data_IF_045872884924
#
_entry.id   IF_045872884924
#
_cell.length_a   1.000
_cell.length_b   1.000
_cell.length_c   1.000
_cell.angle_alpha   90.00
_cell.angle_beta   90.00
_cell.angle_gamma   90.00
#
_symmetry.space_group_name_H-M   'P 1'
#
loop_
_entity.id
_entity.type
_entity.pdbx_description
1 polymer ?
#
# COMPACT_ATOMS: atom_id res chain seq x y z
N UNK A 1 -7.11 -10.65 17.23
CA UNK A 1 -7.55 -10.84 16.01
C UNK A 1 -6.22 -11.98 15.44
N UNK A 2 -6.86 -13.34 14.78
CA UNK A 2 -6.36 -14.45 14.68
C UNK A 2 -5.03 -14.35 13.61
N UNK A 3 -5.40 -14.24 12.59
CA UNK A 3 -4.65 -14.14 11.26
C UNK A 3 -3.48 -12.82 10.95
N UNK A 4 -3.52 -11.99 12.11
CA UNK A 4 -2.46 -10.74 11.56
C UNK A 4 -2.65 -10.53 9.84
N UNK A 5 -4.04 -9.78 10.09
CA UNK A 5 -4.95 -8.65 8.84
C UNK A 5 -4.56 -7.29 9.66
N UNK A 6 -4.65 -6.67 8.54
CA UNK A 6 -4.59 -4.89 8.93
C UNK A 6 -5.76 -4.95 7.92
N UNK A 7 -7.01 -4.46 8.68
CA UNK A 7 -7.83 -3.29 8.37
C UNK A 7 -7.83 -2.11 7.69
N UNK A 8 -7.81 -1.95 6.59
CA UNK A 8 -7.60 -1.23 5.91
C UNK A 8 -9.01 0.03 5.58
N UNK A 9 -9.35 -0.52 5.17
CA UNK A 9 -11.50 0.54 4.95
C UNK A 9 -12.63 -0.40 5.07
N UNK A 10 -13.90 0.15 5.64
CA UNK A 10 -14.89 -0.70 5.63
C UNK A 10 -15.91 0.94 5.04
N UNK A 11 -16.46 0.79 3.86
CA UNK A 11 -17.52 1.59 3.17
C UNK A 11 -18.57 1.06 2.95
N UNK A 12 -19.56 1.52 4.30
CA UNK A 12 -21.24 1.77 4.22
C UNK A 12 -21.72 2.07 3.39
N UNK A 13 -22.62 1.41 2.45
CA UNK A 13 -23.10 2.13 1.09
C UNK A 13 -24.31 1.93 1.05
N UNK A 14 -25.28 2.41 0.40
CA UNK A 14 -26.65 2.34 0.24
C UNK A 14 -26.91 0.57 -0.67
N UNK A 15 -25.90 1.21 -1.37
CA UNK A 15 -26.04 -0.28 -2.54
C UNK A 15 -25.25 -1.74 -2.27
N UNK A 16 -24.63 -1.76 -0.71
CA UNK A 16 -23.73 -2.60 -0.12
C UNK A 16 -22.63 -2.62 0.77
N UNK A 17 -22.26 -2.98 1.84
CA UNK A 17 -21.04 -2.67 2.71
C UNK A 17 -19.84 -3.44 2.00
N UNK A 18 -18.66 -2.60 1.77
CA UNK A 18 -17.28 -3.44 0.79
C UNK A 18 -16.25 -3.31 2.46
N UNK A 19 -15.72 -4.02 2.82
CA UNK A 19 -14.68 -4.54 3.70
C UNK A 19 -13.38 -4.88 2.94
N UNK A 20 -12.29 -3.54 3.58
CA UNK A 20 -11.28 -4.32 2.23
C UNK A 20 -10.05 -4.54 3.70
N UNK A 21 -9.11 -5.43 3.75
CA UNK A 21 -8.41 -6.32 4.65
C UNK A 21 -7.14 -6.30 3.95
N UNK A 22 -6.06 -5.85 4.44
CA UNK A 22 -4.25 -6.33 4.22
C UNK A 22 -3.85 -7.27 4.90
N UNK A 23 -3.16 -7.96 3.95
CA UNK A 23 -2.54 -9.35 4.68
C UNK A 23 -1.08 -9.17 4.47
N UNK A 24 -0.26 -9.21 5.50
CA UNK A 24 1.44 -9.28 5.01
C UNK A 24 1.88 -7.33 5.20
N UNK A 25 1.08 -6.38 5.50
CA UNK A 25 1.12 -4.80 5.81
C UNK A 25 1.30 -4.86 7.62
N UNK A 26 2.26 -4.13 8.46
CA UNK A 26 3.54 -4.09 7.70
C UNK A 26 4.39 -4.86 7.72
N UNK A 27 4.15 -5.92 8.47
CA UNK A 27 5.29 -6.99 8.73
C UNK A 27 4.60 -8.39 7.65
N UNK A 28 5.88 -8.31 6.79
CA UNK A 28 5.59 -9.34 5.91
C UNK A 28 5.74 -10.88 6.48
N UNK A 29 4.69 -11.79 6.30
CA UNK A 29 4.81 -13.34 6.63
C UNK A 29 4.97 -13.96 5.73
N UNK A 30 5.99 -15.11 5.39
CA UNK A 30 5.98 -16.36 4.31
C UNK A 30 4.28 -16.83 4.27
N UNK A 31 3.62 -16.88 5.14
CA UNK A 31 2.08 -17.55 5.37
C UNK A 31 1.23 -16.81 5.13
N UNK A 32 1.36 -15.19 4.37
CA UNK A 32 0.54 -14.38 4.45
C UNK A 32 -0.96 -14.91 3.41
N UNK A 33 -0.47 -15.22 2.41
CA UNK A 33 -1.46 -16.11 1.72
C UNK A 33 -2.46 -17.24 1.88
N UNK A 34 -1.64 -18.23 2.61
CA UNK A 34 -2.37 -18.80 3.67
C UNK A 34 -3.56 -18.32 4.44
N UNK A 35 -3.34 -17.55 5.32
CA UNK A 35 -3.72 -16.17 6.40
C UNK A 35 -4.77 -15.91 5.46
N UNK A 36 -4.62 -14.87 4.68
CA UNK A 36 -5.58 -14.73 4.35
C UNK A 36 -6.77 -15.33 3.88
N UNK A 37 -6.68 -16.50 3.23
CA UNK A 37 -7.27 -17.36 2.63
C UNK A 37 -7.94 -17.78 3.67
N UNK A 38 -7.59 -18.44 4.69
CA UNK A 38 -8.17 -19.14 6.14
C UNK A 38 -9.17 -17.78 6.80
N UNK A 39 -8.51 -16.66 6.63
CA UNK A 39 -9.72 -15.42 7.20
C UNK A 39 -10.86 -15.13 6.30
N UNK A 40 -10.71 -15.51 4.87
CA UNK A 40 -12.00 -15.16 4.02
C UNK A 40 -12.68 -16.13 4.10
N UNK A 41 -12.44 -17.73 4.63
CA UNK A 41 -13.02 -19.01 4.51
C UNK A 41 -13.51 -18.58 5.69
N UNK A 42 -13.11 -17.98 7.14
CA UNK A 42 -13.87 -17.90 8.06
C UNK A 42 -15.24 -16.54 8.23
N UNK A 43 -14.54 -15.72 7.29
CA UNK A 43 -15.35 -14.76 7.11
C UNK A 43 -16.98 -15.03 6.36
N UNK A 44 -16.79 -16.29 5.04
CA UNK A 44 -17.81 -16.92 4.62
C UNK A 44 -18.51 -17.64 5.32
N UNK A 45 -18.50 -18.17 6.31
CA UNK A 45 -19.66 -18.44 7.95
C UNK A 45 -19.61 -18.07 8.78
N UNK A 46 -20.48 -16.09 8.67
CA UNK A 46 -20.53 -15.55 10.06
C UNK A 46 -21.22 -16.36 10.76
N UNK A 47 -20.74 -15.56 12.49
CA UNK A 47 -21.40 -16.43 13.18
C UNK A 47 -23.22 -15.67 13.32
N UNK A 48 -24.27 -16.43 14.02
CA UNK A 48 -25.35 -16.52 14.06
C UNK A 48 -26.02 -15.18 14.53
N UNK A 49 -25.31 -14.00 14.87
CA UNK A 49 -25.22 -12.80 15.34
C UNK A 49 -25.69 -12.15 13.76
N UNK A 50 -24.85 -11.94 12.87
CA UNK A 50 -24.63 -11.38 11.13
C UNK A 50 -25.16 -11.81 10.10
N UNK A 51 -26.52 -13.43 10.61
CA UNK A 51 -27.48 -13.96 9.69
C UNK A 51 -28.31 -13.21 9.23
N UNK A 52 -28.41 -11.97 8.88
CA UNK A 52 -28.75 -10.78 8.04
C UNK A 52 -28.06 -10.34 6.92
N UNK A 53 -27.02 -10.90 6.79
CA UNK A 53 -25.95 -10.29 5.80
C UNK A 53 -26.13 -11.78 4.38
N UNK A 54 -26.72 -10.87 3.33
CA UNK A 54 -26.70 -12.20 2.20
C UNK A 54 -25.35 -12.60 1.58
N UNK A 55 -25.62 -13.22 0.50
CA UNK A 55 -23.94 -14.02 0.11
C UNK A 55 -23.12 -13.05 -0.16
N UNK A 56 -22.03 -13.56 0.95
CA UNK A 56 -21.20 -12.59 0.83
C UNK A 56 -19.82 -12.92 -0.25
N UNK A 57 -19.62 -12.11 -1.45
CA UNK A 57 -18.89 -12.30 -2.22
C UNK A 57 -17.48 -11.73 -1.57
N UNK A 58 -16.07 -12.96 -1.70
CA UNK A 58 -14.89 -12.37 -1.30
C UNK A 58 -14.38 -12.42 -2.64
N UNK A 59 -13.40 -11.28 -2.79
CA UNK A 59 -12.12 -11.63 -3.93
C UNK A 59 -11.08 -11.31 -3.06
N UNK A 60 -10.39 -12.39 -3.22
CA UNK A 60 -8.68 -12.94 -2.59
C UNK A 60 -7.87 -12.34 -4.09
N UNK A 61 -6.47 -11.51 -3.83
CA UNK A 61 -5.63 -10.85 -4.89
C UNK A 61 -4.69 -11.06 -4.21
N UNK A 62 -3.83 -12.35 -4.96
CA UNK A 62 -2.36 -12.01 -4.57
C UNK A 62 -1.57 -11.23 -6.05
N UNK A 63 -1.33 -10.23 -5.68
CA UNK A 63 -0.57 -9.63 -6.54
C UNK A 63 1.40 -9.74 -7.04
N UNK A 64 1.59 -10.34 -7.83
CA UNK A 64 2.99 -11.20 -7.69
C UNK A 64 3.66 -10.16 -8.76
N UNK A 65 4.96 -10.00 -8.72
CA UNK A 65 5.75 -8.88 -9.61
C UNK A 65 5.05 -8.58 -10.99
N UNK A 66 4.83 -9.48 -11.89
CA UNK A 66 4.92 -10.09 -13.18
C UNK A 66 3.14 -9.09 -13.09
N UNK A 67 2.25 -9.57 -12.61
CA UNK A 67 0.66 -8.70 -12.93
C UNK A 67 0.83 -7.61 -12.95
N UNK A 68 1.60 -6.86 -11.81
CA UNK A 68 2.23 -5.08 -11.35
C UNK A 68 2.72 -4.67 -12.44
N UNK A 69 4.00 -5.68 -13.20
CA UNK A 69 4.85 -5.28 -13.98
C UNK A 69 4.00 -5.03 -15.33
N UNK A 70 3.29 -6.21 -16.01
CA UNK A 70 2.49 -5.96 -16.75
C UNK A 70 1.65 -4.12 -17.19
N UNK A 71 1.08 -3.89 -15.98
CA UNK A 71 0.16 -2.93 -15.26
C UNK A 71 1.04 -1.40 -15.80
N UNK A 72 1.75 -1.83 -14.94
CA UNK A 72 2.89 -0.46 -15.02
C UNK A 72 3.38 -0.05 -16.47
N UNK A 73 3.61 -1.31 -17.43
CA UNK A 73 4.22 -0.88 -18.77
C UNK A 73 2.96 -0.30 -19.55
N UNK A 74 1.58 -1.34 -19.44
CA UNK A 74 0.60 -0.28 -20.00
C UNK A 74 0.20 0.53 -19.95
N UNK A 75 0.64 1.44 -18.65
CA UNK A 75 0.46 2.52 -17.93
C UNK A 75 0.85 3.78 -18.71
N UNK A 76 2.38 3.22 -18.87
CA UNK A 76 3.50 3.74 -19.65
C UNK A 76 3.36 4.37 -20.97
N UNK A 77 2.61 3.11 -21.19
CA UNK A 77 2.89 2.87 -23.02
C UNK A 77 1.72 4.13 -23.42
N UNK A 78 0.58 3.63 -22.76
CA UNK A 78 -1.04 4.70 -22.76
C UNK A 78 -0.28 6.33 -22.13
N UNK A 79 0.62 6.48 -21.16
CA UNK A 79 0.79 7.95 -21.13
C UNK A 79 1.56 8.52 -22.17
N UNK A 80 2.76 8.00 -22.90
CA UNK A 80 3.65 7.87 -23.94
C UNK A 80 2.87 8.24 -25.30
N UNK A 81 1.73 7.06 -25.49
CA UNK A 81 1.07 7.67 -26.10
C UNK A 81 0.03 9.49 -26.33
N UNK A 82 -0.28 9.30 -25.10
CA UNK A 82 -0.99 10.75 -24.71
C UNK A 82 -0.03 11.36 -24.97
N UNK A 83 1.22 11.68 -24.31
CA UNK A 83 2.16 12.61 -24.64
C UNK A 83 2.05 13.71 -26.26
N UNK A 84 1.54 12.91 -26.93
CA UNK A 84 1.89 13.13 -28.51
C UNK A 84 0.40 13.92 -28.81
N UNK A 85 -0.66 13.61 -28.09
CA UNK A 85 -1.66 14.27 -28.37
C UNK A 85 -1.87 15.54 -27.71
N UNK A 86 -2.30 16.59 -28.44
CA UNK A 86 -2.68 18.15 -28.10
C UNK A 86 -3.79 18.40 -27.69
N UNK A 87 -5.12 17.50 -27.62
CA UNK A 87 -5.98 17.86 -27.10
C UNK A 87 -6.58 17.69 -25.33
N UNK A 88 -5.28 17.22 -25.03
CA UNK A 88 -5.56 16.87 -23.44
C UNK A 88 -5.25 17.93 -22.81
N UNK A 89 -6.36 18.52 -21.80
CA UNK A 89 -6.09 19.61 -21.10
C UNK A 89 -5.12 19.91 -19.93
N UNK A 90 -4.25 18.15 -19.26
CA UNK A 90 -3.20 17.97 -18.48
C UNK A 90 -1.59 18.77 -19.30
N UNK A 91 -2.09 19.23 -20.49
CA UNK A 91 -0.99 19.48 -21.44
C UNK A 91 0.14 18.55 -21.70
N UNK A 92 0.88 18.08 -22.57
CA UNK A 92 2.00 16.80 -23.31
C UNK A 92 3.06 16.70 -22.33
N UNK A 93 3.36 18.03 -21.54
CA UNK A 93 4.60 17.83 -20.28
C UNK A 93 4.58 17.02 -19.60
N UNK A 94 3.11 16.81 -18.75
CA UNK A 94 3.01 15.91 -17.64
C UNK A 94 2.73 14.86 -18.12
N UNK A 95 2.46 14.12 -19.02
CA UNK A 95 2.02 12.93 -19.63
C UNK A 95 3.35 12.14 -20.04
N UNK A 96 4.58 13.14 -20.33
CA UNK A 96 5.97 12.51 -20.44
C UNK A 96 6.70 11.96 -19.20
N UNK A 97 5.82 12.87 -18.32
CA UNK A 97 6.83 12.95 -17.14
C UNK A 97 6.12 11.73 -15.81
N UNK A 98 4.62 11.43 -15.88
CA UNK A 98 3.87 10.61 -15.97
C UNK A 98 4.32 9.08 -16.93
N UNK A 99 4.36 8.91 -17.84
CA UNK A 99 4.96 7.89 -18.45
C UNK A 99 6.65 7.14 -18.44
N UNK A 100 7.41 8.32 -18.47
CA UNK A 100 8.95 8.06 -17.70
C UNK A 100 9.14 7.62 -16.23
N UNK A 101 7.77 7.99 -15.38
CA UNK A 101 7.47 7.86 -14.17
C UNK A 101 7.35 6.32 -13.98
N UNK A 102 6.30 6.01 -15.03
CA UNK A 102 5.62 4.72 -14.84
C UNK A 102 6.68 3.46 -15.41
N UNK A 103 7.24 3.72 -16.38
CA UNK A 103 8.79 3.22 -17.23
C UNK A 103 9.87 2.93 -16.28
N UNK A 104 10.01 3.48 -15.29
CA UNK A 104 10.98 4.07 -14.48
C UNK A 104 10.82 3.06 -13.10
N UNK A 105 9.33 2.82 -12.75
CA UNK A 105 8.93 2.02 -12.12
C UNK A 105 8.88 0.38 -12.39
N UNK A 106 8.38 0.40 -13.35
CA UNK A 106 8.99 -0.98 -14.42
C UNK A 106 10.05 -1.80 -14.40
N UNK A 107 10.79 -0.68 -14.42
CA UNK A 107 12.36 -1.36 -14.68
C UNK A 107 12.63 -1.49 -13.02
N UNK A 108 12.73 -0.66 -12.22
CA UNK A 108 12.47 -0.77 -10.53
C UNK A 108 12.20 -1.93 -10.32
N UNK A 109 10.86 -2.34 -11.18
CA UNK A 109 10.37 -3.92 -10.24
C UNK A 109 11.19 -5.10 -11.15
N UNK A 110 11.71 -5.30 -12.30
CA UNK A 110 12.29 -5.65 -12.94
C UNK A 110 13.49 -6.46 -12.17
N UNK A 111 14.25 -5.22 -12.03
CA UNK A 111 15.68 -5.28 -10.86
C UNK A 111 15.45 -6.04 -9.64
N UNK A 112 14.38 -5.46 -8.99
CA UNK A 112 13.80 -5.79 -7.49
C UNK A 112 13.38 -7.58 -7.82
N UNK A 113 12.75 -7.72 -8.98
CA UNK A 113 12.47 -9.35 -9.20
C UNK A 113 13.34 -10.02 -9.24
N UNK A 114 14.76 -9.70 -10.30
CA UNK A 114 15.71 -10.18 -10.20
C UNK A 114 16.73 -10.37 -8.96
N UNK A 115 16.85 -9.62 -8.19
CA UNK A 115 17.28 -9.85 -7.14
C UNK A 115 16.78 -10.41 -6.28
N UNK A 116 15.70 -10.39 -5.91
CA UNK A 116 15.01 -11.24 -5.00
C UNK A 116 14.74 -12.89 -5.54
N UNK A 117 14.30 -12.63 -6.63
CA UNK A 117 13.88 -14.61 -7.00
C UNK A 117 15.26 -14.66 -7.78
N UNK A 118 16.34 -13.84 -8.26
CA UNK A 118 17.48 -14.79 -8.95
C UNK A 118 18.68 -14.31 -8.10
N UNK A 119 18.74 -14.07 -7.12
CA UNK A 119 19.87 -13.48 -6.22
C UNK A 119 19.44 -14.13 -4.83
N UNK A 120 18.06 -14.29 -4.64
CA UNK A 120 17.31 -15.05 -3.28
C UNK A 120 18.16 -13.96 -2.19
N UNK A 121 18.15 -12.92 -2.15
CA UNK A 121 18.49 -11.55 -1.00
C UNK A 121 17.93 -10.97 -0.64
N UNK A 122 17.74 -10.52 0.71
CA UNK A 122 16.56 -9.81 1.62
C UNK A 122 16.45 -8.49 0.84
N UNK A 123 15.44 -8.08 0.74
CA UNK A 123 14.70 -6.66 0.26
C UNK A 123 14.82 -5.54 0.99
N UNK A 124 16.24 -5.66 1.65
CA UNK A 124 16.29 -4.15 2.50
C UNK A 124 17.23 -3.01 1.92
N UNK A 125 17.19 -3.48 0.39
CA UNK A 125 18.31 -2.46 -0.19
C UNK A 125 18.45 -3.13 -1.72
N UNK A 126 18.00 -2.25 -2.32
CA UNK A 126 18.18 -3.19 -3.67
C UNK A 126 18.09 -2.16 -4.91
N UNK A 127 18.94 -2.65 -6.19
CA UNK A 127 19.07 -1.72 -6.96
C UNK A 127 18.42 -1.38 -7.84
N UNK A 128 16.98 -1.59 -7.73
CA UNK A 128 15.68 -1.38 -8.08
C UNK A 128 15.82 0.15 -7.30
N UNK A 129 15.74 0.35 -6.01
CA UNK A 129 15.70 1.91 -4.96
C UNK A 129 16.16 3.14 -5.40
N UNK A 130 17.17 3.51 -6.85
CA UNK A 130 17.16 4.14 -7.37
C UNK A 130 16.42 4.54 -8.77
N UNK A 131 15.67 3.06 -8.94
CA UNK A 131 14.92 3.32 -10.36
C UNK A 131 13.43 3.87 -9.51
N UNK A 132 13.34 3.09 -7.87
CA UNK A 132 11.87 3.82 -7.83
C UNK A 132 11.98 5.57 -7.14
N UNK A 133 13.07 5.87 -6.83
CA UNK A 133 13.20 7.08 -6.54
C UNK A 133 13.26 8.32 -7.96
N UNK A 134 13.81 7.45 -8.96
CA UNK A 134 13.58 8.32 -10.07
C UNK A 134 11.99 8.35 -10.03
N UNK A 135 11.61 7.20 -10.30
CA UNK A 135 9.83 7.51 -10.40
C UNK A 135 9.21 8.73 -9.47
N UNK A 136 9.62 8.30 -7.96
CA UNK A 136 9.01 9.49 -7.63
C UNK A 136 9.42 11.13 -7.75
N UNK A 137 10.42 11.43 -8.77
CA UNK A 137 11.11 12.57 -8.77
C UNK A 137 10.34 13.32 -10.13
N UNK A 138 10.06 11.89 -10.97
CA UNK A 138 8.79 12.46 -12.16
C UNK A 138 7.61 12.74 -11.97
N UNK A 139 6.74 11.37 -11.02
CA UNK A 139 5.47 11.70 -10.36
C UNK A 139 5.44 13.26 -9.73
N UNK A 140 6.13 13.54 -9.25
CA UNK A 140 6.53 15.01 -8.43
C UNK A 140 6.47 15.94 -9.38
N UNK A 141 7.34 16.19 -10.27
CA UNK A 141 7.61 16.80 -11.37
C UNK A 141 6.50 16.65 -12.63
N UNK A 142 6.21 15.86 -13.00
CA UNK A 142 4.56 15.56 -13.63
C UNK A 142 3.42 16.64 -12.89
N UNK A 143 3.07 16.12 -11.51
CA UNK A 143 2.00 16.70 -10.65
C UNK A 143 2.12 17.87 -10.44
N UNK A 144 3.56 18.82 -10.16
CA UNK A 144 3.99 19.82 -10.28
C UNK A 144 3.17 21.02 -10.88
N UNK A 145 3.65 20.55 -12.54
CA UNK A 145 3.50 20.89 -13.65
C UNK A 145 2.14 21.09 -13.71
N UNK A 146 1.29 20.07 -13.94
CA UNK A 146 -0.35 19.65 -13.76
C UNK A 146 -0.96 20.73 -13.03
N UNK A 147 -0.02 21.41 -11.86
CA UNK A 147 -1.03 22.29 -10.99
C UNK A 147 -0.52 23.74 -11.14
N UNK A 148 0.38 23.84 -12.34
CA UNK A 148 1.26 25.62 -12.54
C UNK A 148 0.54 25.38 -13.93
N UNK A 149 0.16 24.84 -14.62
CA UNK A 149 0.00 24.90 -15.72
C UNK A 149 -1.52 25.49 -15.97
N UNK A 150 -2.53 24.98 -14.18
CA UNK A 150 -3.68 25.45 -14.05
C UNK A 150 -3.75 27.79 -14.04
N UNK A 151 -4.24 28.27 -14.84
CA UNK A 151 -3.63 29.48 -13.90
C UNK A 151 -5.02 29.56 -12.78
N UNK A 152 -4.41 29.65 -11.54
CA UNK A 152 -4.85 29.50 -10.52
C UNK A 152 -4.76 31.36 -9.85
N UNK A 153 -6.35 31.74 -10.61
CA UNK A 153 -6.30 33.34 -10.29
C UNK A 153 -6.40 33.67 -8.94
N UNK A 154 -5.83 32.80 -8.04
CA UNK A 154 -5.25 32.67 -6.68
C UNK A 154 -4.73 34.59 -6.05
N UNK A 155 -5.73 35.00 -5.29
CA UNK A 155 -5.16 36.16 -4.37
C UNK A 155 -3.89 35.59 -3.61
N UNK A 156 -3.13 36.88 -3.24
CA UNK A 156 -1.56 36.11 -2.82
C UNK A 156 -1.66 36.35 -1.61
N UNK A 157 -3.05 36.37 -0.61
CA UNK A 157 -3.11 35.64 0.62
C UNK A 157 -3.86 34.02 0.50
N UNK A 158 -4.15 33.89 -0.53
CA UNK A 158 -4.77 32.35 -0.91
C UNK A 158 -3.49 31.34 -1.38
N UNK A 159 -2.48 32.33 -1.75
CA UNK A 159 -0.81 31.56 -1.93
C UNK A 159 -0.40 30.97 -0.82
N UNK A 160 -0.61 32.15 0.25
CA UNK A 160 0.16 32.08 1.89
C UNK A 160 -0.56 31.27 2.22
N UNK A 161 -1.63 30.81 2.14
CA UNK A 161 -2.89 30.02 2.67
C UNK A 161 -2.56 28.45 2.04
N UNK A 162 -2.42 28.08 0.63
CA UNK A 162 -1.80 27.12 0.52
C UNK A 162 -0.63 26.75 1.12
N UNK A 163 0.66 26.96 0.97
CA UNK A 163 1.89 27.71 1.65
C UNK A 163 2.11 27.21 2.84
N UNK A 164 0.97 27.47 3.77
CA UNK A 164 0.74 27.09 4.79
C UNK A 164 0.29 25.73 5.67
N UNK A 165 -0.66 25.04 4.65
CA UNK A 165 -1.17 23.96 4.65
C UNK A 165 0.31 23.06 3.82
N UNK A 166 0.18 22.96 3.01
CA UNK A 166 2.02 21.80 2.77
C UNK A 166 2.77 22.35 3.70
N UNK A 167 3.24 23.07 4.27
CA UNK A 167 4.00 23.50 5.53
C UNK A 167 3.75 22.75 6.91
N UNK A 168 2.49 23.00 6.82
CA UNK A 168 2.37 21.84 8.46
C UNK A 168 1.35 20.67 8.14
N UNK A 169 1.91 20.29 6.64
CA UNK A 169 1.35 18.81 6.61
C UNK A 169 2.40 17.86 7.03
N UNK A 170 3.80 19.14 6.16
CA UNK A 170 5.26 18.30 6.11
C UNK A 170 5.62 18.60 7.90
N UNK A 171 5.48 19.50 8.85
CA UNK A 171 5.59 19.49 9.66
C UNK A 171 5.07 18.64 11.09
N UNK A 172 3.63 18.16 10.51
CA UNK A 172 2.89 16.83 11.03
C UNK A 172 3.05 15.77 10.98
N UNK A 173 4.18 15.55 9.68
CA UNK A 173 4.95 14.30 9.44
C UNK A 173 6.06 14.06 9.96
N UNK A 174 6.58 15.56 10.38
CA UNK A 174 8.07 15.31 10.99
C UNK A 174 7.74 14.71 11.74
N UNK A 175 6.84 15.57 12.71
CA UNK A 175 6.48 15.46 14.27
C UNK A 175 5.51 13.88 14.56
N UNK A 176 5.47 13.58 13.61
CA UNK A 176 4.73 11.80 14.00
C UNK A 176 5.50 10.89 13.44
N UNK A 177 6.55 10.97 12.90
CA UNK A 177 8.15 10.22 12.76
C UNK A 177 8.65 9.71 13.21
N UNK A 178 8.90 10.82 14.70
CA UNK A 178 9.39 10.39 15.35
C UNK A 178 8.64 9.45 16.67
N UNK A 179 8.29 8.10 16.19
CA UNK A 179 8.04 6.93 17.17
C UNK A 179 9.42 7.11 18.20
N UNK A 180 8.76 7.44 19.31
CA UNK A 180 10.59 7.12 20.41
C UNK A 180 10.20 5.48 20.50
N UNK A 181 11.48 4.23 20.86
CA UNK A 181 11.40 3.21 20.58
C UNK A 181 11.11 2.79 21.49
N UNK A 182 9.99 1.79 21.43
CA UNK A 182 9.27 1.27 22.59
C UNK A 182 10.07 0.59 23.66
N UNK A 183 9.78 0.61 24.88
CA UNK A 183 10.31 -0.05 26.02
C UNK A 183 10.12 -1.07 25.58
N UNK A 184 10.48 -2.45 25.18
CA UNK A 184 10.66 -3.63 25.31
C UNK A 184 9.76 -4.09 26.57
N UNK A 185 8.21 -4.61 26.49
CA UNK A 185 7.68 -5.21 27.27
C UNK A 185 8.21 -6.68 27.49
N UNK A 186 9.51 -6.82 28.40
CA UNK A 186 9.51 -8.23 28.40
C UNK A 186 7.83 -9.01 28.85
N UNK A 187 7.79 -10.30 28.44
CA UNK A 187 6.97 -10.78 28.26
C UNK A 187 6.94 -11.81 29.76
N UNK A 188 5.53 -11.98 30.97
CA UNK A 188 5.66 -12.25 32.38
C UNK A 188 6.15 -13.63 31.78
N UNK A 189 7.64 -13.65 33.31
CA UNK A 189 7.73 -14.95 33.07
C UNK A 189 6.74 -16.56 33.18
N UNK A 190 6.29 -16.88 31.92
CA UNK A 190 5.53 -18.34 32.28
C UNK A 190 5.99 -19.25 33.27
N UNK A 191 5.30 -19.11 34.19
CA UNK A 191 5.38 -19.69 35.54
C UNK A 191 4.89 -20.98 35.38
N UNK A 192 5.88 -21.64 35.66
CA UNK A 192 5.96 -23.71 35.47
C UNK A 192 4.65 -24.06 36.18
N UNK A 193 3.95 -23.84 35.75
CA UNK A 193 2.66 -24.48 37.30
C UNK A 193 2.45 -26.46 37.00
N UNK A 194 3.45 -26.66 37.90
CA UNK A 194 2.89 -28.06 38.17
C UNK A 194 3.16 -29.25 37.94
N UNK A 195 3.73 -30.12 37.79
CA UNK A 195 4.16 -31.39 37.34
C UNK A 195 3.57 -31.89 38.81
N UNK A 196 2.57 -32.22 38.94
CA UNK A 196 2.25 -33.37 39.95
C UNK A 196 0.02 -33.67 40.14
N UNK A 197 -0.33 -33.98 39.14
CA UNK A 197 -2.04 -34.69 39.53
C UNK A 197 -1.64 -36.13 39.73
N UNK A 198 -1.09 -36.99 40.48
CA UNK A 198 -1.35 -38.11 40.69
C UNK A 198 -2.67 -38.47 41.62
N UNK A 199 -3.48 -39.53 40.99
CA UNK A 199 -4.37 -40.26 42.03
C UNK A 199 -5.71 -40.19 42.02
N UNK A 200 -6.22 -41.05 42.06
CA UNK A 200 -7.70 -41.37 42.29
C UNK A 200 -8.38 -40.92 40.59
N UNK A 201 -9.31 -42.25 40.45
CA UNK A 201 -10.12 -43.32 40.56
C UNK A 201 -10.54 -43.90 39.39
N UNK A 202 -10.48 -45.37 40.02
CA UNK A 202 -11.77 -46.68 39.98
C UNK A 202 -12.50 -46.37 39.24
#
# INVERSE_FOLDING_TARGET
MRYTGSFLQLTIGDKGSYFYASFGAPITHEDDTRRAVAAALELRAPPPELDFIQPVQIGIRKTTYILENIAFLAAGFLCLRNWRSSQIVSGGTVWLALGLGMLSYFIGNLLLAYWEVGLGQEPAVSPGDFFFILTYMFLGWGMLRAVISRELNLTPLQWVLLSLIAVGGVVIAIASGFSPPMPHLMPPAVGSRCRNCNSRSF
#
